data_IF_959946454137
#
_entry.id   IF_959946454137
#
_cell.length_a   1.000
_cell.length_b   1.000
_cell.length_c   1.000
_cell.angle_alpha   90.00
_cell.angle_beta   90.00
_cell.angle_gamma   90.00
#
_symmetry.space_group_name_H-M   'P 1'
#
loop_
_entity.id
_entity.type
_entity.pdbx_description
1 polymer ?
#
# COMPACT_ATOMS: atom_id res chain seq x y z
N UNK A 1 -69.70 60.93 1.31
CA UNK A 1 -68.87 60.21 0.22
C UNK A 1 -68.07 58.91 0.11
N UNK A 2 -68.99 58.12 -0.33
CA UNK A 2 -68.36 56.54 -0.60
C UNK A 2 -67.22 56.49 -1.39
N UNK A 3 -66.04 55.99 -1.30
CA UNK A 3 -65.13 55.55 -1.86
C UNK A 3 -64.70 53.78 -1.14
N UNK A 4 -65.24 53.24 -2.17
CA UNK A 4 -64.97 52.00 -2.29
C UNK A 4 -63.94 51.75 -3.45
N UNK A 5 -63.02 50.72 -2.82
CA UNK A 5 -62.21 49.82 -3.87
C UNK A 5 -61.04 48.86 -3.45
N UNK A 6 -61.30 48.01 -2.58
CA UNK A 6 -60.31 47.13 -3.29
C UNK A 6 -59.42 46.75 -4.42
N UNK A 7 -58.57 47.04 -3.91
CA UNK A 7 -57.18 47.00 -4.71
C UNK A 7 -55.89 46.18 -4.80
N UNK A 8 -56.05 44.87 -3.62
CA UNK A 8 -54.84 44.50 -2.84
C UNK A 8 -55.74 43.14 -2.98
N UNK A 9 -55.55 41.78 -3.50
CA UNK A 9 -56.03 40.75 -2.64
C UNK A 9 -55.44 40.12 -2.09
N UNK A 10 -55.40 39.79 -0.83
CA UNK A 10 -55.06 39.18 0.41
C UNK A 10 -54.26 37.75 0.12
N UNK A 11 -53.07 38.03 -0.08
CA UNK A 11 -52.43 36.64 -0.62
C UNK A 11 -52.33 36.33 0.69
N UNK A 12 -52.80 35.69 1.21
CA UNK A 12 -52.76 34.25 2.20
C UNK A 12 -51.42 33.75 2.55
N UNK A 13 -50.76 34.69 3.89
CA UNK A 13 -49.90 34.59 4.02
C UNK A 13 -49.19 32.90 4.31
N UNK A 14 -50.29 32.17 4.39
CA UNK A 14 -49.81 30.60 4.58
C UNK A 14 -49.20 29.96 3.41
N UNK A 15 -49.86 30.80 2.16
CA UNK A 15 -49.67 30.21 1.17
C UNK A 15 -48.57 30.72 0.72
N UNK A 16 -47.75 31.96 0.51
CA UNK A 16 -46.55 32.55 0.29
C UNK A 16 -45.54 31.45 1.58
N UNK A 17 -45.74 31.30 2.54
CA UNK A 17 -45.22 30.46 3.40
C UNK A 17 -44.90 29.03 2.99
N UNK A 18 -45.82 28.67 2.75
CA UNK A 18 -45.45 27.23 2.05
C UNK A 18 -44.43 26.83 0.97
N UNK A 19 -44.94 28.27 -0.04
CA UNK A 19 -43.74 28.34 -1.43
C UNK A 19 -42.70 28.46 -0.84
N UNK A 20 -42.26 29.41 0.04
CA UNK A 20 -41.07 29.79 0.31
C UNK A 20 -40.31 28.74 1.08
N UNK A 21 -41.30 27.09 1.76
CA UNK A 21 -40.35 26.39 2.53
C UNK A 21 -40.05 25.09 1.22
N UNK A 22 -41.07 25.19 -0.11
CA UNK A 22 -40.82 24.41 -0.83
C UNK A 22 -39.96 25.03 -2.16
N UNK A 23 -39.65 26.12 -2.12
CA UNK A 23 -38.59 26.66 -2.82
C UNK A 23 -37.19 26.18 -2.08
N UNK A 24 -37.25 26.81 -1.15
CA UNK A 24 -35.92 25.88 -0.23
C UNK A 24 -35.55 24.53 -0.04
N UNK A 25 -36.46 23.56 0.08
CA UNK A 25 -36.69 22.35 -0.41
C UNK A 25 -35.74 21.55 -1.79
N UNK A 26 -36.56 22.56 -2.52
CA UNK A 26 -35.93 22.19 -3.83
C UNK A 26 -34.32 22.86 -4.05
N UNK A 27 -34.31 23.96 -3.81
CA UNK A 27 -32.83 23.76 -3.86
C UNK A 27 -32.02 23.43 -3.15
N UNK A 28 -32.47 22.97 -1.97
CA UNK A 28 -31.30 21.83 -1.42
C UNK A 28 -31.04 21.04 -1.71
N UNK A 29 -32.36 19.79 -2.22
CA UNK A 29 -32.12 18.55 -2.83
C UNK A 29 -31.14 18.81 -4.10
N UNK A 30 -31.85 20.07 -5.26
CA UNK A 30 -31.23 20.28 -6.06
C UNK A 30 -29.40 20.83 -6.08
N UNK A 31 -29.16 21.39 -4.98
CA UNK A 31 -27.62 21.50 -4.78
C UNK A 31 -26.91 20.01 -4.03
N UNK A 32 -27.84 19.38 -3.11
CA UNK A 32 -27.27 18.32 -2.77
C UNK A 32 -26.94 17.34 -4.10
N UNK A 33 -28.45 17.11 -4.77
CA UNK A 33 -28.01 16.29 -6.30
C UNK A 33 -26.70 16.90 -7.30
N UNK A 34 -26.45 17.91 -7.24
CA UNK A 34 -25.26 18.65 -8.17
C UNK A 34 -24.23 17.86 -7.22
N UNK A 35 -23.51 18.17 -5.84
CA UNK A 35 -23.12 17.64 -5.02
C UNK A 35 -22.63 15.93 -5.27
N UNK A 36 -23.92 15.15 -5.17
CA UNK A 36 -23.82 13.67 -5.42
C UNK A 36 -23.58 13.55 -7.49
N UNK A 37 -23.82 14.38 -7.90
CA UNK A 37 -23.37 13.68 -9.41
C UNK A 37 -22.05 14.46 -9.38
N UNK A 38 -21.65 15.30 -8.63
CA UNK A 38 -20.20 15.55 -8.97
C UNK A 38 -19.49 14.76 -8.08
N UNK A 39 -19.36 13.83 -7.25
CA UNK A 39 -18.75 13.40 -6.45
C UNK A 39 -19.08 11.85 -7.14
N UNK A 40 -20.12 11.89 -7.76
CA UNK A 40 -20.21 10.48 -8.05
C UNK A 40 -19.14 10.38 -9.38
N UNK A 41 -19.06 11.15 -10.61
CA UNK A 41 -18.32 11.92 -11.52
C UNK A 41 -16.86 11.88 -10.88
N UNK A 42 -16.52 12.08 -9.80
CA UNK A 42 -15.01 12.32 -8.90
C UNK A 42 -14.80 11.33 -8.26
N UNK A 43 -15.55 10.69 -7.78
CA UNK A 43 -15.35 9.77 -6.97
C UNK A 43 -14.10 8.22 -7.51
N UNK A 44 -14.25 8.50 -8.27
CA UNK A 44 -12.77 7.54 -9.11
C UNK A 44 -12.29 7.83 -10.33
N UNK A 45 -10.87 7.74 -10.35
CA UNK A 45 -10.34 7.96 -11.84
C UNK A 45 -10.98 7.65 -13.12
N UNK A 46 -11.49 6.01 -12.65
CA UNK A 46 -11.95 5.36 -13.93
C UNK A 46 -12.94 5.87 -14.21
N UNK A 47 -13.37 6.05 -15.71
CA UNK A 47 -14.37 6.66 -16.56
C UNK A 47 -15.53 5.63 -16.46
N UNK A 48 -16.42 6.27 -16.64
CA UNK A 48 -18.08 5.69 -16.30
C UNK A 48 -18.22 4.74 -16.59
N UNK A 49 -17.93 4.28 -18.47
CA UNK A 49 -18.13 3.38 -19.32
C UNK A 49 -17.27 1.88 -18.45
N UNK A 50 -16.34 2.11 -17.73
CA UNK A 50 -15.62 0.79 -17.23
C UNK A 50 -16.01 0.32 -16.01
N UNK A 51 -16.82 1.36 -15.20
CA UNK A 51 -18.07 1.15 -13.83
C UNK A 51 -18.88 0.61 -14.41
N UNK A 52 -19.59 0.88 -15.61
CA UNK A 52 -21.06 -0.10 -15.57
C UNK A 52 -20.49 -1.26 -16.52
N UNK A 53 -19.44 -1.67 -17.16
CA UNK A 53 -19.10 -3.13 -17.58
C UNK A 53 -19.09 -3.32 -16.57
N UNK A 54 -17.88 -3.12 -15.35
CA UNK A 54 -17.48 -4.20 -14.40
C UNK A 54 -18.65 -4.11 -13.74
N UNK A 55 -20.11 -3.21 -13.38
CA UNK A 55 -20.95 -4.11 -12.70
C UNK A 55 -21.86 -4.81 -13.39
N UNK A 56 -22.05 -4.66 -14.90
CA UNK A 56 -22.71 -5.92 -15.73
C UNK A 56 -22.13 -6.83 -15.49
N UNK A 57 -20.52 -7.19 -15.93
CA UNK A 57 -20.03 -8.34 -15.74
C UNK A 57 -19.92 -8.65 -14.48
N UNK A 58 -20.27 -7.75 -13.27
CA UNK A 58 -20.32 -8.81 -11.91
C UNK A 58 -21.85 -9.58 -11.50
N UNK A 59 -22.65 -8.69 -12.40
CA UNK A 59 -24.17 -9.44 -12.45
C UNK A 59 -24.11 -10.54 -13.39
N UNK A 60 -23.60 -10.50 -14.49
CA UNK A 60 -23.31 -11.94 -15.43
C UNK A 60 -22.38 -12.91 -14.55
N UNK A 61 -21.16 -12.41 -14.42
CA UNK A 61 -20.76 -13.94 -13.10
C UNK A 61 -21.75 -14.22 -12.52
N UNK A 62 -22.76 -13.45 -11.56
CA UNK A 62 -23.24 -14.02 -10.49
C UNK A 62 -24.33 -14.69 -10.76
N UNK A 63 -24.85 -14.62 -12.39
CA UNK A 63 -26.27 -15.46 -12.80
C UNK A 63 -25.88 -15.90 -13.69
N UNK A 64 -24.72 -16.50 -13.78
CA UNK A 64 -24.24 -17.64 -14.72
C UNK A 64 -23.36 -18.50 -14.51
N UNK A 65 -23.41 -19.49 -14.10
CA UNK A 65 -22.48 -20.49 -13.00
C UNK A 65 -21.63 -20.90 -13.94
N UNK A 66 -21.51 -21.45 -15.18
CA UNK A 66 -20.58 -21.27 -16.05
C UNK A 66 -19.81 -20.40 -16.19
N UNK A 67 -19.36 -19.25 -16.26
CA UNK A 67 -18.90 -18.14 -16.35
C UNK A 67 -18.45 -17.95 -15.21
N UNK A 68 -18.61 -18.28 -14.17
CA UNK A 68 -18.19 -18.31 -13.01
C UNK A 68 -16.73 -19.68 -13.12
N UNK A 69 -17.44 -20.77 -13.06
CA UNK A 69 -16.61 -22.20 -13.61
C UNK A 69 -14.92 -21.76 -14.15
N UNK A 70 -15.18 -21.14 -15.34
CA UNK A 70 -14.58 -20.37 -15.97
C UNK A 70 -13.68 -19.71 -15.66
N UNK A 71 -14.18 -18.70 -15.15
CA UNK A 71 -13.13 -18.12 -13.53
C UNK A 71 -12.50 -18.52 -12.72
N UNK A 72 -12.90 -19.61 -12.12
CA UNK A 72 -12.52 -20.30 -11.06
C UNK A 72 -11.96 -21.14 -11.54
N UNK A 73 -11.70 -21.70 -12.59
CA UNK A 73 -10.84 -23.21 -13.36
C UNK A 73 -9.14 -21.77 -14.14
N UNK A 74 -9.21 -20.79 -14.61
CA UNK A 74 -8.31 -19.74 -14.77
C UNK A 74 -7.75 -19.44 -13.82
N UNK A 75 -8.23 -19.21 -12.37
CA UNK A 75 -7.33 -18.98 -11.35
C UNK A 75 -6.91 -20.17 -10.58
N UNK A 76 -7.20 -20.96 -10.95
CA UNK A 76 -6.76 -22.06 -10.00
C UNK A 76 -5.24 -22.53 -11.11
N UNK A 77 -5.33 -23.01 -12.46
CA UNK A 77 -4.17 -22.43 -13.21
C UNK A 77 -3.82 -21.84 -12.66
N UNK A 78 -3.90 -20.57 -12.55
CA UNK A 78 -2.77 -19.28 -12.42
C UNK A 78 -2.61 -19.51 -10.85
N UNK A 79 -3.09 -19.84 -10.11
CA UNK A 79 -2.15 -20.24 -8.70
C UNK A 79 -1.53 -21.43 -8.78
N UNK A 80 -1.70 -22.47 -9.65
CA UNK A 80 -1.14 -23.97 -9.15
C UNK A 80 0.54 -23.37 -10.06
N UNK A 81 0.12 -22.67 -11.26
CA UNK A 81 1.28 -22.01 -12.19
C UNK A 81 2.49 -21.01 -10.90
N UNK A 82 1.88 -20.36 -10.58
CA UNK A 82 2.23 -19.32 -9.20
C UNK A 82 3.29 -20.14 -7.83
N UNK A 83 2.45 -21.10 -7.75
CA UNK A 83 2.66 -21.83 -6.82
C UNK A 83 3.88 -22.65 -7.28
N UNK A 84 4.17 -23.29 -8.49
CA UNK A 84 5.17 -24.18 -8.95
C UNK A 84 5.80 -22.73 -9.31
N UNK A 85 5.99 -21.80 -9.80
CA UNK A 85 6.83 -20.76 -10.15
C UNK A 85 8.09 -19.70 -8.94
N UNK A 86 7.08 -20.38 -7.93
CA UNK A 86 7.51 -19.43 -6.61
C UNK A 86 8.29 -20.82 -5.98
N UNK A 87 7.80 -22.42 -6.08
CA UNK A 87 8.22 -23.19 -4.75
C UNK A 87 9.22 -23.77 -6.06
N UNK A 88 9.73 -23.66 -7.09
CA UNK A 88 10.69 -24.22 -8.38
C UNK A 88 12.03 -24.31 -7.62
N UNK A 89 12.30 -23.43 -6.60
CA UNK A 89 13.55 -23.97 -6.46
C UNK A 89 13.92 -24.32 -4.63
N UNK A 90 12.58 -24.23 -4.55
CA UNK A 90 13.03 -24.51 -3.07
C UNK A 90 13.52 -26.49 -2.96
N UNK A 91 14.58 -26.80 -2.67
CA UNK A 91 14.88 -28.15 -2.31
C UNK A 91 14.00 -28.74 -1.69
N UNK A 92 13.92 -29.50 -1.77
CA UNK A 92 13.11 -30.45 -0.01
C UNK A 92 12.18 -29.97 0.23
N UNK A 93 11.38 -28.92 -0.23
CA UNK A 93 10.30 -29.04 0.47
C UNK A 93 9.86 -28.58 1.79
N UNK A 94 11.24 -28.62 2.78
CA UNK A 94 11.15 -29.19 4.16
C UNK A 94 10.87 -27.52 4.98
N UNK A 95 9.68 -27.37 5.17
CA UNK A 95 8.66 -26.01 5.59
C UNK A 95 8.86 -26.57 7.34
N UNK A 96 9.51 -25.53 8.17
CA UNK A 96 9.44 -25.34 9.38
C UNK A 96 7.74 -24.41 9.40
N UNK A 97 6.64 -24.55 9.82
CA UNK A 97 5.04 -24.60 9.88
C UNK A 97 4.71 -24.60 11.07
N UNK A 98 5.68 -24.93 12.66
CA UNK A 98 4.89 -24.64 13.67
C UNK A 98 6.81 -24.50 14.46
N UNK A 99 6.54 -24.31 15.67
CA UNK A 99 7.29 -23.52 16.73
C UNK A 99 7.91 -25.29 17.14
N UNK A 100 9.21 -25.47 17.25
CA UNK A 100 9.53 -26.68 17.40
C UNK A 100 9.59 -27.05 19.10
N UNK A 101 9.14 -28.61 19.38
CA UNK A 101 8.46 -28.47 20.67
C UNK A 101 10.17 -28.74 21.90
N UNK A 102 11.23 -28.59 21.51
CA UNK A 102 12.52 -28.56 21.72
C UNK A 102 13.38 -27.42 21.33
N UNK A 103 14.05 -27.42 22.15
CA UNK A 103 15.02 -26.32 21.41
C UNK A 103 16.04 -27.50 20.70
N UNK A 104 16.19 -26.25 19.54
CA UNK A 104 17.53 -26.53 18.60
C UNK A 104 18.97 -26.30 18.87
N UNK A 105 19.88 -26.91 18.74
CA UNK A 105 21.29 -26.69 19.00
C UNK A 105 21.58 -25.43 17.94
N UNK A 106 22.66 -24.44 18.30
CA UNK A 106 23.31 -23.86 17.51
C UNK A 106 23.95 -24.36 16.48
N UNK A 107 24.55 -25.57 16.41
CA UNK A 107 25.33 -26.29 15.16
C UNK A 107 23.94 -26.47 14.27
N UNK A 108 22.94 -26.97 14.65
CA UNK A 108 21.41 -27.49 13.33
C UNK A 108 21.18 -26.37 13.04
N UNK A 109 21.16 -25.27 13.93
CA UNK A 109 20.07 -23.56 13.05
C UNK A 109 21.24 -23.18 12.12
N UNK A 110 22.97 -22.98 12.42
CA UNK A 110 23.98 -22.78 11.14
C UNK A 110 23.78 -23.49 10.26
N UNK A 111 23.53 -25.27 10.15
CA UNK A 111 23.60 -26.39 9.10
C UNK A 111 22.58 -25.63 7.97
N UNK A 112 21.13 -25.75 9.17
CA UNK A 112 19.66 -24.83 8.26
C UNK A 112 20.14 -23.69 7.30
N UNK A 113 20.98 -22.56 8.02
CA UNK A 113 20.94 -21.44 7.41
C UNK A 113 22.00 -22.29 5.81
N UNK A 114 22.75 -22.54 6.08
CA UNK A 114 24.27 -22.82 5.16
C UNK A 114 23.02 -23.74 4.07
N UNK A 115 21.91 -24.51 4.31
CA UNK A 115 20.90 -24.98 3.27
C UNK A 115 20.38 -24.21 2.97
N UNK A 116 19.79 -22.86 3.53
CA UNK A 116 19.08 -21.52 2.90
C UNK A 116 19.95 -21.29 2.16
N UNK A 117 21.11 -20.94 2.27
CA UNK A 117 22.39 -20.28 1.14
C UNK A 117 22.87 -21.19 -0.07
N UNK A 118 22.43 -22.37 0.25
CA UNK A 118 22.81 -23.05 -1.47
C UNK A 118 21.12 -23.42 -1.88
N UNK A 119 20.04 -22.45 -1.66
CA UNK A 119 19.00 -22.36 -2.13
C UNK A 119 19.09 -20.71 -3.39
N UNK A 120 19.72 -19.89 -2.44
CA UNK A 120 20.02 -18.91 -3.25
C UNK A 120 20.99 -19.28 -4.48
N UNK A 121 21.86 -20.13 -4.38
CA UNK A 121 23.05 -20.39 -5.18
C UNK A 121 22.43 -20.77 -6.50
N UNK A 122 21.07 -20.89 -6.76
CA UNK A 122 20.56 -21.42 -8.21
C UNK A 122 20.38 -20.09 -9.10
N UNK A 123 20.70 -19.47 -8.50
CA UNK A 123 20.91 -17.49 -9.30
C UNK A 123 22.16 -17.61 -9.02
N UNK A 124 23.38 -17.25 -10.63
CA UNK A 124 24.26 -16.63 -10.78
C UNK A 124 24.50 -15.16 -10.57
N UNK A 125 23.99 -14.95 -9.29
CA UNK A 125 23.36 -13.36 -9.04
C UNK A 125 25.25 -12.72 -9.34
N UNK A 126 25.75 -13.19 -8.46
CA UNK A 126 27.43 -12.88 -8.15
C UNK A 126 28.34 -12.86 -9.61
N UNK A 127 27.92 -13.45 -10.42
CA UNK A 127 28.20 -12.73 -11.99
C UNK A 127 27.38 -11.76 -12.76
N UNK A 128 26.55 -11.25 -11.86
CA UNK A 128 25.70 -9.78 -12.26
C UNK A 128 25.15 -10.72 -13.54
N UNK A 129 24.48 -12.10 -13.48
CA UNK A 129 23.08 -12.36 -14.21
C UNK A 129 21.97 -11.80 -13.97
N UNK A 130 21.67 -11.28 -12.48
CA UNK A 130 20.42 -11.25 -11.99
C UNK A 130 19.80 -9.63 -11.97
N UNK A 131 19.67 -8.85 -12.80
CA UNK A 131 19.58 -7.42 -12.96
C UNK A 131 18.37 -6.88 -11.65
N UNK A 132 19.08 -6.15 -10.80
CA UNK A 132 18.55 -4.96 -9.84
C UNK A 132 18.53 -6.01 -8.42
N UNK A 133 19.34 -6.76 -8.19
CA UNK A 133 18.84 -8.08 -7.55
C UNK A 133 20.10 -7.32 -6.21
N UNK A 134 21.55 -7.33 -6.60
CA UNK A 134 22.73 -7.01 -5.92
C UNK A 134 23.20 -5.70 -6.40
N UNK A 135 23.39 -4.45 -5.84
CA UNK A 135 23.96 -3.28 -6.62
C UNK A 135 25.48 -3.07 -6.36
N UNK A 136 26.38 -4.20 -5.58
CA UNK A 136 27.40 -3.65 -5.30
C UNK A 136 28.39 -5.43 -5.90
N UNK A 137 29.84 -5.39 -6.27
CA UNK A 137 30.36 -6.20 -6.02
C UNK A 137 30.64 -6.99 -4.70
N UNK A 138 30.35 -7.92 -4.73
CA UNK A 138 30.49 -9.01 -3.25
C UNK A 138 31.85 -8.97 -3.35
N UNK A 139 32.73 -8.19 -2.26
CA UNK A 139 33.70 -7.80 -2.05
C UNK A 139 33.78 -8.07 -0.67
N UNK A 140 34.40 -9.17 -0.05
CA UNK A 140 35.12 -9.97 1.11
C UNK A 140 35.09 -9.08 2.09
N UNK A 141 35.96 -7.95 1.86
CA UNK A 141 36.26 -6.96 2.60
C UNK A 141 35.18 -5.93 2.91
N UNK A 142 34.41 -5.51 2.18
CA UNK A 142 33.36 -4.75 2.71
C UNK A 142 32.08 -5.62 3.53
N UNK A 143 32.17 -6.57 2.97
CA UNK A 143 31.20 -8.40 3.69
C UNK A 143 31.37 -8.04 5.17
N UNK A 144 32.80 -8.13 5.47
CA UNK A 144 33.50 -8.48 6.26
C UNK A 144 33.02 -6.96 7.66
N UNK A 145 33.65 -6.02 6.78
CA UNK A 145 33.35 -4.54 7.14
C UNK A 145 31.51 -4.34 7.86
N UNK A 146 30.93 -4.53 6.95
CA UNK A 146 29.24 -5.01 7.30
C UNK A 146 29.19 -5.49 8.32
N UNK A 147 29.13 -6.91 8.50
CA UNK A 147 29.43 -8.07 9.19
C UNK A 147 29.37 -7.35 10.83
N UNK A 148 30.88 -6.91 10.89
CA UNK A 148 31.28 -5.92 12.39
C UNK A 148 30.35 -5.34 12.76
N UNK A 149 30.09 -4.23 11.85
CA UNK A 149 29.14 -2.92 12.13
C UNK A 149 27.86 -3.55 12.89
N UNK A 150 27.12 -4.67 12.03
CA UNK A 150 25.81 -5.12 12.58
C UNK A 150 26.18 -5.73 13.91
N UNK A 151 27.14 -6.72 13.98
CA UNK A 151 27.58 -6.87 15.54
C UNK A 151 27.46 -6.61 16.47
N UNK A 152 28.20 -5.06 16.40
CA UNK A 152 28.48 -4.06 17.61
C UNK A 152 27.00 -3.21 17.68
N UNK A 153 26.43 -3.22 16.93
CA UNK A 153 25.04 -2.38 16.67
C UNK A 153 23.36 -3.04 16.87
N UNK A 154 23.33 -4.49 17.03
CA UNK A 154 22.49 -5.39 16.83
C UNK A 154 21.47 -5.34 17.69
N UNK A 155 22.20 -4.60 19.13
CA UNK A 155 20.70 -4.14 19.98
C UNK A 155 20.31 -2.68 19.61
N UNK A 156 21.21 -1.88 19.38
CA UNK A 156 20.55 -1.13 19.04
C UNK A 156 18.73 -0.31 18.76
N UNK A 157 18.48 0.57 19.22
CA UNK A 157 17.29 0.94 18.82
C UNK A 157 17.12 2.36 18.72
N UNK A 158 16.45 3.13 17.49
CA UNK A 158 16.30 4.38 17.39
C UNK A 158 15.29 4.99 18.09
N UNK A 159 14.33 4.07 18.53
CA UNK A 159 12.77 4.59 19.42
C UNK A 159 13.65 5.22 20.62
N UNK A 160 14.98 4.98 21.24
CA UNK A 160 15.16 5.52 22.22
C UNK A 160 16.73 6.07 21.98
N UNK A 161 16.58 7.17 21.75
CA UNK A 161 17.58 7.81 21.24
C UNK A 161 18.66 8.62 22.31
N UNK A 162 17.76 8.64 24.08
CA UNK A 162 18.50 8.68 25.22
C UNK A 162 19.38 7.88 25.78
N UNK A 163 19.04 6.36 25.27
CA UNK A 163 19.57 5.11 25.68
C UNK A 163 20.82 4.52 24.28
N UNK A 164 20.35 5.51 23.01
CA UNK A 164 21.38 4.96 22.04
C UNK A 164 21.49 6.26 21.50
N UNK A 165 23.02 7.05 22.05
CA UNK A 165 23.06 8.32 21.26
C UNK A 165 23.81 8.22 19.84
N UNK A 166 24.75 6.93 19.57
CA UNK A 166 25.58 6.61 18.61
C UNK A 166 24.62 6.55 17.60
N UNK A 167 24.03 5.61 17.78
CA UNK A 167 23.28 5.71 16.43
C UNK A 167 22.17 6.41 16.21
N UNK A 168 21.92 7.79 17.02
CA UNK A 168 20.76 8.79 16.76
C UNK A 168 21.92 10.02 15.81
N UNK A 169 23.47 9.73 16.19
CA UNK A 169 24.16 10.48 15.88
C UNK A 169 24.50 10.23 14.84
N UNK A 170 25.08 8.56 14.17
CA UNK A 170 25.38 8.32 12.97
C UNK A 170 24.21 8.21 11.95
N UNK A 171 23.04 8.07 11.88
CA UNK A 171 21.86 9.30 11.59
C UNK A 171 21.24 10.25 10.94
N UNK A 172 22.25 11.08 12.19
CA UNK A 172 21.91 12.34 11.80
C UNK A 172 23.27 13.10 10.28
N UNK A 173 24.62 12.20 10.91
CA UNK A 173 25.79 12.66 9.93
C UNK A 173 25.49 11.98 8.68
N UNK A 174 24.68 10.40 8.60
CA UNK A 174 24.21 9.89 7.31
C UNK A 174 23.25 11.18 6.56
N UNK A 175 22.10 11.56 7.11
CA UNK A 175 21.50 12.90 6.95
C UNK A 175 22.10 13.66 5.86
N UNK A 176 22.89 14.41 6.82
CA UNK A 176 23.73 15.57 6.39
C UNK A 176 24.63 14.79 5.15
N UNK A 177 25.59 13.81 5.09
CA UNK A 177 26.28 13.67 3.94
C UNK A 177 25.47 13.51 2.73
N UNK A 178 24.11 12.58 2.84
CA UNK A 178 23.31 13.06 1.54
C UNK A 178 22.64 14.38 1.56
N UNK A 179 22.02 15.22 2.47
CA UNK A 179 21.54 16.72 1.56
C UNK A 179 23.08 17.29 1.03
N UNK A 180 24.22 17.04 1.60
CA UNK A 180 25.50 17.60 0.81
C UNK A 180 25.57 16.84 -0.06
N UNK A 181 25.50 15.70 -0.59
CA UNK A 181 25.41 15.48 -1.80
C UNK A 181 24.16 15.58 -3.02
N UNK A 182 23.65 16.40 -2.38
CA UNK A 182 22.22 16.52 -3.24
C UNK A 182 22.20 17.98 -3.34
N UNK A 183 23.73 19.01 -2.89
CA UNK A 183 23.46 20.38 -2.67
C UNK A 183 22.34 21.19 -1.80
N UNK A 184 22.20 20.44 -0.85
CA UNK A 184 21.55 20.90 0.01
C UNK A 184 21.43 22.23 0.95
N UNK A 185 20.69 23.30 0.97
CA UNK A 185 20.99 24.18 2.02
C UNK A 185 21.35 24.09 3.43
N UNK A 186 22.19 24.31 4.79
CA UNK A 186 22.51 24.61 5.39
C UNK A 186 21.01 24.07 6.74
N UNK A 187 20.13 24.53 6.00
CA UNK A 187 18.57 24.03 6.89
C UNK A 187 18.31 22.67 6.39
N UNK A 188 18.88 22.07 5.60
CA UNK A 188 17.93 20.85 4.83
C UNK A 188 17.90 20.24 5.65
N UNK A 189 16.84 19.26 6.13
CA UNK A 189 16.32 18.09 6.99
C UNK A 189 15.99 16.88 6.27
N UNK A 190 16.12 15.92 6.82
CA UNK A 190 15.91 14.71 6.48
C UNK A 190 15.76 13.67 7.42
N UNK A 191 14.94 12.21 7.08
CA UNK A 191 14.87 11.41 8.13
C UNK A 191 15.37 10.04 7.50
N UNK A 192 15.81 9.24 8.15
CA UNK A 192 16.31 7.60 7.57
C UNK A 192 15.12 7.04 8.17
N UNK A 193 14.00 6.73 7.02
CA UNK A 193 12.85 6.09 6.80
C UNK A 193 12.73 4.74 6.25
N UNK A 194 12.62 3.78 6.91
CA UNK A 194 11.68 2.59 6.59
C UNK A 194 10.18 2.66 6.15
N UNK A 195 10.03 2.55 4.45
CA UNK A 195 8.97 2.37 3.68
C UNK A 195 8.09 1.03 4.40
N UNK A 196 6.85 1.30 5.19
CA UNK A 196 6.00 -0.04 5.75
C UNK A 196 4.88 0.46 4.34
#
# INVERSE_FOLDING_TARGET
MQFNNNLFPDVSIDKASKINFMLVGVSIAGTWFVIYLHELINRSPKPLMKRFKASCFSILRKFVPSINKQIEEALNKTKEELIHSIHQYDKGLDFIREMPLKAINHESILKRIEYYQEMEGTFDYIKGRVSGTVYTNIDPNHMSILGEVFHKFAYSNPLHPDVFPAVRKMEAEIIKIVASLFHGSEDAVGTCRLYN
#
